data_IF_061410261152
#
_entry.id   IF_061410261152
#
_cell.length_a   1.000
_cell.length_b   1.000
_cell.length_c   1.000
_cell.angle_alpha   90.00
_cell.angle_beta   90.00
_cell.angle_gamma   90.00
#
_symmetry.space_group_name_H-M   'P 1'
#
loop_
_entity.id
_entity.type
_entity.pdbx_description
1 polymer ?
#
# COMPACT_ATOMS: atom_id res chain seq x y z
N UNK A 1 -26.24 44.52 -7.26
CA UNK A 1 -25.50 43.49 -6.34
C UNK A 1 -25.10 42.05 -6.66
N UNK A 2 -26.46 41.60 -7.00
CA UNK A 2 -26.21 40.48 -7.40
C UNK A 2 -25.70 38.83 -8.28
N UNK A 3 -25.42 40.11 -9.44
CA UNK A 3 -24.70 39.54 -10.34
C UNK A 3 -23.10 39.54 -10.27
N UNK A 4 -22.40 40.62 -9.36
CA UNK A 4 -21.16 40.60 -9.13
C UNK A 4 -20.58 39.67 -8.25
N UNK A 5 -21.60 38.98 -7.33
CA UNK A 5 -20.96 37.72 -6.51
C UNK A 5 -21.21 36.24 -7.23
N UNK A 6 -21.71 36.46 -8.19
CA UNK A 6 -21.54 34.99 -9.16
C UNK A 6 -20.18 35.44 -9.97
N UNK A 7 -19.99 36.40 -10.83
CA UNK A 7 -18.66 36.78 -10.92
C UNK A 7 -17.37 36.52 -10.48
N UNK A 8 -17.61 37.43 -9.41
CA UNK A 8 -16.36 37.19 -8.20
C UNK A 8 -15.93 35.04 -7.96
N UNK A 9 -17.16 34.62 -7.80
CA UNK A 9 -16.93 33.02 -7.48
C UNK A 9 -15.76 32.74 -8.70
N UNK A 10 -16.10 33.01 -10.10
CA UNK A 10 -15.88 31.89 -11.18
C UNK A 10 -13.96 32.37 -11.41
N UNK A 11 -13.78 33.70 -11.17
CA UNK A 11 -12.60 34.17 -10.83
C UNK A 11 -11.62 33.33 -10.23
N UNK A 12 -12.66 33.24 -9.00
CA UNK A 12 -11.33 32.28 -7.82
C UNK A 12 -11.15 30.86 -7.80
N UNK A 13 -12.48 30.36 -8.50
CA UNK A 13 -12.09 28.80 -9.37
C UNK A 13 -10.85 28.49 -10.09
N UNK A 14 -10.85 29.78 -11.28
CA UNK A 14 -9.92 29.36 -12.19
C UNK A 14 -8.90 29.48 -11.36
N UNK A 15 -8.02 29.51 -10.50
CA UNK A 15 -6.69 30.12 -10.46
C UNK A 15 -6.41 28.60 -9.63
N UNK A 16 -6.84 27.82 -9.23
CA UNK A 16 -6.19 26.17 -9.02
C UNK A 16 -6.38 25.69 -9.30
N UNK A 17 -5.93 25.53 -10.73
CA UNK A 17 -5.45 24.40 -11.61
C UNK A 17 -4.49 24.55 -11.66
N UNK A 18 -3.49 23.60 -11.27
CA UNK A 18 -2.31 23.11 -10.30
C UNK A 18 -2.36 21.81 -11.78
N UNK A 19 -1.73 21.69 -13.11
CA UNK A 19 -1.66 20.77 -13.93
C UNK A 19 -0.35 19.77 -13.37
N UNK A 20 -0.43 18.06 -13.19
CA UNK A 20 0.22 17.25 -13.00
C UNK A 20 1.25 16.93 -14.03
N UNK A 21 2.36 17.46 -14.59
CA UNK A 21 3.74 17.36 -15.45
C UNK A 21 3.94 15.65 -14.94
N UNK A 22 2.83 14.79 -16.09
CA UNK A 22 3.80 13.39 -16.35
C UNK A 22 4.92 13.69 -17.13
N UNK A 23 6.07 12.61 -17.16
CA UNK A 23 7.39 11.96 -17.53
C UNK A 23 8.72 11.71 -17.13
N UNK A 24 8.75 10.07 -16.98
CA UNK A 24 9.80 9.48 -17.07
C UNK A 24 9.56 7.81 -17.12
N UNK A 25 9.55 7.53 -18.21
CA UNK A 25 9.75 6.26 -18.38
C UNK A 25 10.97 6.12 -18.48
N UNK A 26 11.68 4.97 -18.21
CA UNK A 26 13.53 4.16 -18.27
C UNK A 26 12.96 2.81 -19.02
N UNK A 27 13.05 2.57 -19.52
CA UNK A 27 12.84 0.94 -20.12
C UNK A 27 14.53 1.05 -20.51
N UNK A 28 15.23 -0.31 -19.90
CA UNK A 28 16.34 -0.86 -19.70
C UNK A 28 16.52 -2.35 -19.71
N UNK A 29 16.75 -2.52 -21.48
CA UNK A 29 17.13 -3.85 -21.21
C UNK A 29 17.62 -5.04 -20.79
N UNK A 30 17.02 -6.14 -21.46
CA UNK A 30 17.28 -7.88 -21.14
C UNK A 30 18.91 -7.48 -21.64
N UNK A 31 19.84 -8.51 -20.89
CA UNK A 31 20.63 -9.53 -21.36
C UNK A 31 20.10 -10.78 -20.82
N UNK A 32 21.04 -11.49 -21.52
CA UNK A 32 21.23 -13.28 -22.26
C UNK A 32 21.36 -14.14 -20.93
N UNK A 33 20.65 -15.34 -21.05
CA UNK A 33 21.03 -16.47 -20.07
C UNK A 33 22.44 -16.55 -19.78
N UNK A 34 22.93 -16.21 -18.28
CA UNK A 34 24.43 -16.94 -17.88
C UNK A 34 23.93 -17.11 -16.91
N UNK A 35 24.23 -19.04 -16.83
CA UNK A 35 24.20 -19.89 -15.79
C UNK A 35 24.82 -19.47 -14.58
N UNK A 36 24.84 -18.69 -13.35
CA UNK A 36 25.93 -18.08 -12.46
C UNK A 36 25.29 -19.66 -11.15
N UNK A 37 25.85 -20.52 -11.28
CA UNK A 37 25.55 -21.71 -9.52
C UNK A 37 25.77 -20.66 -8.68
N UNK A 38 25.22 -20.22 -8.41
CA UNK A 38 25.20 -18.94 -7.26
C UNK A 38 24.93 -19.88 -5.99
N UNK A 39 26.66 -20.38 -4.86
CA UNK A 39 26.44 -21.23 -3.77
C UNK A 39 26.19 -20.16 -2.97
N UNK A 40 25.07 -19.69 -2.13
CA UNK A 40 24.66 -19.29 -1.31
C UNK A 40 25.23 -19.71 -0.09
N UNK A 41 26.12 -18.86 0.64
CA UNK A 41 27.03 -19.68 1.53
C UNK A 41 26.03 -19.32 3.04
N UNK A 42 26.30 -20.48 4.09
CA UNK A 42 25.18 -21.03 5.23
C UNK A 42 24.88 -19.12 5.96
N UNK A 43 25.93 -18.57 5.90
CA UNK A 43 25.54 -17.51 6.72
C UNK A 43 24.48 -16.33 5.91
N UNK A 44 24.87 -16.51 4.80
CA UNK A 44 23.52 -16.16 3.33
C UNK A 44 22.21 -16.57 3.46
N UNK A 45 22.05 -18.23 3.99
CA UNK A 45 21.24 -18.93 4.19
C UNK A 45 20.49 -18.28 5.15
N UNK A 46 21.22 -18.04 6.66
CA UNK A 46 21.15 -18.17 7.74
C UNK A 46 20.33 -16.23 7.85
N UNK A 47 20.66 -15.71 6.70
CA UNK A 47 20.37 -14.18 6.86
C UNK A 47 18.76 -14.55 5.39
N UNK A 48 18.76 -15.29 5.09
CA UNK A 48 17.45 -15.17 4.28
C UNK A 48 16.65 -15.63 5.56
N UNK A 49 16.87 -16.60 6.18
CA UNK A 49 15.70 -16.94 7.32
C UNK A 49 15.19 -16.07 8.36
N UNK A 50 16.36 -14.90 8.66
CA UNK A 50 16.17 -14.45 9.84
C UNK A 50 15.11 -13.15 9.02
N UNK A 51 15.44 -13.10 7.78
CA UNK A 51 14.61 -11.44 6.99
C UNK A 51 13.21 -12.46 7.39
N UNK A 52 12.89 -13.71 7.20
CA UNK A 52 11.31 -13.89 7.26
C UNK A 52 10.61 -14.24 7.57
N UNK A 53 10.53 -13.66 8.95
CA UNK A 53 9.82 -13.84 10.44
C UNK A 53 8.90 -12.10 10.50
N UNK A 54 9.90 -11.34 9.71
CA UNK A 54 8.67 -9.95 10.09
C UNK A 54 8.87 -9.23 8.62
N UNK A 55 8.58 -9.53 7.32
CA UNK A 55 8.58 -9.09 6.29
C UNK A 55 7.04 -8.51 5.92
N UNK A 56 6.56 -7.41 6.42
CA UNK A 56 5.80 -7.08 6.06
C UNK A 56 5.66 -6.94 4.80
N UNK A 57 4.59 -7.03 4.05
CA UNK A 57 4.86 -6.98 2.76
C UNK A 57 4.52 -5.38 1.84
N UNK A 58 5.18 -4.95 0.86
CA UNK A 58 4.95 -3.18 0.52
C UNK A 58 4.03 -3.13 0.34
N UNK A 59 2.75 -3.56 -0.11
CA UNK A 59 1.50 -3.13 -0.32
C UNK A 59 0.96 -3.22 1.34
N UNK A 60 1.14 -3.99 1.99
CA UNK A 60 0.76 -4.57 3.24
C UNK A 60 1.19 -2.85 3.98
N UNK A 61 2.32 -2.61 4.14
CA UNK A 61 2.63 -0.99 4.26
C UNK A 61 1.87 0.11 4.39
N UNK A 62 1.79 0.18 2.81
CA UNK A 62 0.75 1.16 2.34
C UNK A 62 -0.58 1.12 2.99
N UNK A 63 -1.34 -0.44 3.16
CA UNK A 63 -2.94 -0.16 3.71
C UNK A 63 -2.28 -0.04 5.34
N UNK A 64 -1.48 -0.39 5.61
CA UNK A 64 -1.40 0.12 7.09
C UNK A 64 -1.30 1.58 7.01
N UNK A 65 -0.37 2.62 6.60
CA UNK A 65 -0.58 4.03 6.13
C UNK A 65 -1.55 4.39 5.93
N UNK A 66 -2.66 4.00 5.16
CA UNK A 66 -3.76 4.61 4.81
C UNK A 66 -4.95 4.44 5.63
N UNK A 67 -4.31 3.17 6.47
CA UNK A 67 -5.37 2.86 8.08
C UNK A 67 -5.32 3.95 9.09
N UNK A 68 -4.05 4.43 9.12
CA UNK A 68 -3.54 5.01 10.31
C UNK A 68 -3.86 6.53 9.88
N UNK A 69 -3.64 6.90 8.71
CA UNK A 69 -4.05 8.34 8.37
C UNK A 69 -5.94 8.55 8.60
N UNK A 70 -6.55 7.44 8.20
CA UNK A 70 -8.44 7.59 8.46
C UNK A 70 -8.04 7.16 10.25
N UNK A 71 -7.48 7.28 10.81
CA UNK A 71 -7.80 6.98 12.35
C UNK A 71 -7.49 8.14 12.85
N UNK A 72 -5.90 8.69 12.53
CA UNK A 72 -5.95 10.28 12.88
C UNK A 72 -6.88 11.33 12.24
N UNK A 73 -7.05 11.18 10.90
CA UNK A 73 -8.77 12.22 11.04
C UNK A 73 -9.47 11.65 11.53
N UNK A 74 -9.73 10.45 11.91
CA UNK A 74 -11.20 10.61 12.85
C UNK A 74 -10.82 10.69 14.41
N UNK A 75 -9.64 10.84 14.90
CA UNK A 75 -9.54 11.92 16.49
C UNK A 75 -9.00 13.29 16.03
N UNK A 76 -8.42 13.83 14.56
CA UNK A 76 -8.74 15.19 14.64
C UNK A 76 -10.58 15.43 14.82
N UNK A 77 -11.00 14.94 14.34
CA UNK A 77 -12.69 15.05 13.92
C UNK A 77 -13.16 15.03 15.62
N UNK A 78 -12.80 14.60 16.58
CA UNK A 78 -13.30 14.11 17.87
C UNK A 78 -12.46 15.21 18.77
N UNK A 79 -11.17 15.75 18.14
CA UNK A 79 -10.20 16.91 19.25
C UNK A 79 -11.54 18.24 18.48
N UNK A 80 -11.53 18.35 17.72
CA UNK A 80 -12.55 19.24 17.41
C UNK A 80 -13.69 19.37 17.94
N UNK A 81 -14.32 18.53 17.63
CA UNK A 81 -15.92 18.39 19.14
C UNK A 81 -15.47 19.10 20.17
N UNK A 82 -14.21 18.01 20.99
CA UNK A 82 -13.85 18.47 22.25
C UNK A 82 -13.83 19.93 22.33
N UNK A 83 -13.01 20.87 21.77
CA UNK A 83 -12.74 22.37 21.39
C UNK A 83 -13.83 22.71 21.53
N UNK A 84 -14.65 22.47 20.34
CA UNK A 84 -16.16 23.09 20.40
C UNK A 84 -16.85 23.33 21.46
N UNK A 85 -17.23 22.10 22.19
CA UNK A 85 -17.43 21.72 23.43
C UNK A 85 -17.31 22.78 24.61
N UNK A 86 -15.87 23.19 24.60
CA UNK A 86 -14.89 23.64 25.10
C UNK A 86 -15.20 25.49 24.79
N UNK A 87 -15.47 25.35 23.71
CA UNK A 87 -15.81 27.20 23.22
C UNK A 87 -17.36 27.54 23.51
N UNK A 88 -17.89 26.26 23.59
CA UNK A 88 -19.53 26.67 23.69
C UNK A 88 -19.51 27.03 25.60
N UNK A 89 -18.42 27.37 26.11
CA UNK A 89 -18.41 27.75 27.56
C UNK A 89 -17.94 28.68 27.82
N UNK A 90 -19.08 29.52 28.44
CA UNK A 90 -18.88 31.35 28.57
C UNK A 90 -17.35 31.55 29.93
N UNK A 91 -16.23 30.27 30.68
CA UNK A 91 -15.64 30.20 31.51
C UNK A 91 -14.11 30.37 31.00
N UNK A 92 -13.97 30.82 29.51
CA UNK A 92 -12.58 30.94 29.16
C UNK A 92 -11.91 31.99 28.83
N UNK A 93 -10.72 32.13 29.03
CA UNK A 93 -10.32 33.67 28.94
C UNK A 93 -9.65 33.60 27.11
N UNK A 94 -10.19 35.03 26.78
CA UNK A 94 -10.15 35.30 25.40
C UNK A 94 -8.08 34.94 24.82
N UNK A 95 -7.53 34.53 25.30
CA UNK A 95 -6.13 34.02 25.12
C UNK A 95 -6.18 32.59 24.81
N UNK A 96 -6.71 31.69 25.90
CA UNK A 96 -7.24 30.71 25.53
C UNK A 96 -8.45 30.27 24.26
N UNK A 97 -9.09 30.94 24.23
CA UNK A 97 -10.33 31.27 23.32
C UNK A 97 -9.36 31.14 21.15
N UNK A 98 -8.10 32.22 21.60
CA UNK A 98 -7.83 32.33 20.36
C UNK A 98 -6.58 31.08 20.10
N UNK A 99 -6.36 30.71 21.14
CA UNK A 99 -5.26 29.42 20.90
C UNK A 99 -5.97 28.12 20.38
N UNK A 100 -7.52 28.19 21.14
CA UNK A 100 -8.28 26.66 20.58
C UNK A 100 -8.94 26.99 19.49
N UNK A 101 -8.64 28.05 18.97
CA UNK A 101 -9.43 28.33 17.20
C UNK A 101 -8.54 28.58 16.19
N UNK A 102 -7.26 28.91 16.79
CA UNK A 102 -5.90 28.75 16.01
C UNK A 102 -5.52 26.56 16.06
N UNK A 103 -6.03 26.03 17.27
CA UNK A 103 -5.62 24.68 16.72
C UNK A 103 -6.82 23.81 15.89
N UNK A 104 -7.85 24.49 16.12
CA UNK A 104 -8.85 23.91 15.46
C UNK A 104 -9.06 23.77 14.12
N UNK A 105 -8.60 24.97 13.64
CA UNK A 105 -8.67 25.73 12.30
C UNK A 105 -7.33 24.37 11.44
N UNK A 106 -6.20 24.28 12.33
CA UNK A 106 -5.57 23.48 12.19
C UNK A 106 -5.72 21.82 11.40
N UNK A 107 -6.79 21.81 12.74
CA UNK A 107 -7.44 20.19 12.81
C UNK A 107 -8.97 20.14 12.08
N UNK A 108 -9.46 20.92 11.42
CA UNK A 108 -10.01 21.13 10.75
C UNK A 108 -9.62 20.76 8.95
N UNK A 109 -8.55 21.58 9.04
CA UNK A 109 -7.75 21.24 7.49
C UNK A 109 -7.58 19.45 7.84
N UNK A 110 -6.78 19.33 8.87
CA UNK A 110 -6.50 17.91 8.62
C UNK A 110 -7.17 17.09 8.52
N UNK A 111 -8.53 17.06 9.69
CA UNK A 111 -9.74 16.09 9.37
C UNK A 111 -10.22 16.07 8.31
N UNK A 112 -9.91 16.93 7.17
CA UNK A 112 -10.99 16.85 5.57
C UNK A 112 -10.66 15.81 4.57
N UNK A 113 -11.67 15.18 4.17
CA UNK A 113 -11.52 13.72 3.53
C UNK A 113 -11.88 14.01 1.98
N UNK A 114 -12.09 13.01 1.12
CA UNK A 114 -12.69 13.24 -0.06
C UNK A 114 -13.98 12.88 -0.20
N UNK A 115 -14.56 12.26 1.18
CA UNK A 115 -16.19 12.48 1.23
C UNK A 115 -16.42 13.68 2.09
N UNK A 116 -16.18 14.50 3.04
CA UNK A 116 -16.45 15.88 3.23
C UNK A 116 -16.40 16.24 2.21
N UNK A 117 -15.15 16.48 1.35
CA UNK A 117 -15.68 17.49 0.29
C UNK A 117 -16.41 17.12 -0.66
N UNK A 118 -16.62 16.33 -0.92
CA UNK A 118 -18.13 15.68 -1.57
C UNK A 118 -19.54 16.03 -0.87
N UNK A 119 -19.57 16.13 0.16
CA UNK A 119 -20.93 16.07 1.20
C UNK A 119 -20.56 18.15 0.61
N UNK A 120 -19.81 19.04 0.83
CA UNK A 120 -19.53 20.12 1.42
C UNK A 120 -20.00 20.26 -0.59
N UNK A 121 -19.51 19.70 -1.10
CA UNK A 121 -19.87 20.45 -2.92
C UNK A 121 -21.49 20.35 -2.95
N UNK A 122 -21.94 19.46 -2.67
CA UNK A 122 -23.63 19.02 -1.91
C UNK A 122 -24.10 20.20 -1.56
N UNK A 123 -24.07 20.50 -0.33
CA UNK A 123 -24.17 21.65 0.47
C UNK A 123 -24.54 22.94 -0.14
N UNK A 124 -23.04 23.30 -0.79
CA UNK A 124 -23.19 24.75 -1.39
C UNK A 124 -23.89 24.37 -2.92
N UNK A 125 -24.32 23.61 -3.57
CA UNK A 125 -25.08 23.41 -4.42
C UNK A 125 -26.61 23.19 -3.75
N UNK A 126 -26.67 23.22 -3.17
CA UNK A 126 -28.22 23.22 -2.54
C UNK A 126 -28.11 24.47 -1.61
N UNK A 127 -27.46 25.11 -0.88
CA UNK A 127 -27.56 26.37 -0.62
C UNK A 127 -27.95 27.47 -1.98
N UNK A 128 -26.94 27.16 -2.65
CA UNK A 128 -27.09 28.08 -3.72
C UNK A 128 -28.95 27.93 -4.53
N UNK A 129 -28.95 27.23 -4.98
CA UNK A 129 -30.45 26.70 -5.35
C UNK A 129 -31.48 27.09 -4.70
N UNK A 130 -31.35 27.23 -2.98
CA UNK A 130 -32.03 27.59 -2.06
C UNK A 130 -32.45 29.49 -2.33
N UNK A 131 -31.02 29.96 -2.30
CA UNK A 131 -31.09 31.20 -2.49
C UNK A 131 -31.60 32.12 -3.96
N UNK A 132 -31.51 31.43 -5.11
CA UNK A 132 -31.63 31.27 -6.42
C UNK A 132 -32.85 30.77 -6.99
N UNK A 133 -34.39 30.92 -5.97
CA UNK A 133 -35.18 30.77 -6.61
C UNK A 133 -35.12 30.37 -8.11
N UNK A 134 -35.86 29.16 -9.11
CA UNK A 134 -35.54 29.41 -10.26
C UNK A 134 -37.02 29.92 -10.93
N UNK A 135 -37.55 29.88 -10.14
CA UNK A 135 -39.03 29.54 -10.34
C UNK A 135 -40.07 31.56 -10.73
N UNK A 136 -38.87 32.10 -10.32
CA UNK A 136 -39.00 33.61 -9.49
C UNK A 136 -37.93 34.77 -10.35
N UNK A 137 -37.05 33.67 -11.23
CA UNK A 137 -35.82 34.31 -12.05
C UNK A 137 -36.39 35.29 -13.57
N UNK A 138 -35.70 35.60 -13.98
CA UNK A 138 -35.99 35.92 -15.49
C UNK A 138 -35.53 35.18 -16.31
N UNK A 139 -35.43 35.02 -17.51
CA UNK A 139 -35.15 33.68 -18.60
C UNK A 139 -32.95 34.56 -18.49
N UNK A 140 -32.74 35.60 -17.85
CA UNK A 140 -30.97 35.79 -18.32
C UNK A 140 -30.47 35.39 -17.06
N UNK A 141 -31.17 35.48 -15.97
CA UNK A 141 -31.01 34.82 -14.53
C UNK A 141 -31.06 33.03 -14.69
N UNK A 142 -32.18 32.80 -14.94
CA UNK A 142 -31.80 31.70 -15.59
C UNK A 142 -30.75 30.91 -16.07
N UNK A 143 -30.54 30.86 -17.40
CA UNK A 143 -29.39 30.69 -17.69
C UNK A 143 -28.00 31.38 -16.78
N UNK A 144 -27.63 31.65 -15.82
CA UNK A 144 -26.36 32.15 -15.04
C UNK A 144 -26.96 30.94 -13.82
N UNK A 145 -28.14 30.87 -13.58
CA UNK A 145 -28.34 29.50 -12.84
C UNK A 145 -27.61 27.98 -13.00
N UNK A 146 -28.40 28.23 -14.24
CA UNK A 146 -27.89 26.66 -15.26
C UNK A 146 -26.60 26.33 -15.38
N UNK A 147 -25.83 27.45 -15.53
CA UNK A 147 -24.70 27.18 -15.82
C UNK A 147 -23.45 27.47 -14.48
N UNK A 148 -23.86 27.86 -13.36
CA UNK A 148 -23.91 27.60 -11.92
C UNK A 148 -24.15 26.22 -11.52
N UNK A 149 -25.25 25.85 -11.85
CA UNK A 149 -25.44 24.32 -11.37
C UNK A 149 -24.80 23.15 -12.26
N UNK A 150 -24.17 23.57 -13.56
CA UNK A 150 -23.51 22.71 -14.75
C UNK A 150 -22.23 22.64 -13.81
N UNK A 151 -21.40 23.67 -13.75
CA UNK A 151 -20.23 23.71 -12.27
C UNK A 151 -20.43 23.05 -11.57
N UNK A 152 -21.41 23.08 -10.43
CA UNK A 152 -21.25 22.23 -9.47
C UNK A 152 -21.68 20.70 -9.65
N UNK A 153 -22.48 20.39 -10.54
CA UNK A 153 -22.37 19.22 -11.12
C UNK A 153 -21.29 18.58 -11.58
N UNK A 154 -20.13 19.07 -12.38
CA UNK A 154 -18.82 18.34 -12.87
C UNK A 154 -17.85 18.77 -11.41
N UNK A 155 -17.97 19.76 -10.33
CA UNK A 155 -17.23 19.52 -9.00
C UNK A 155 -17.79 17.97 -8.36
N UNK A 156 -18.74 17.65 -8.07
CA UNK A 156 -19.63 16.44 -7.75
C UNK A 156 -18.98 15.29 -8.20
N UNK A 157 -19.21 15.57 -9.30
CA UNK A 157 -18.65 14.41 -10.68
C UNK A 157 -17.21 14.49 -9.84
N UNK A 158 -16.22 15.24 -10.14
CA UNK A 158 -14.82 15.01 -10.15
C UNK A 158 -14.54 14.26 -8.61
N UNK A 159 -15.17 14.89 -7.73
CA UNK A 159 -15.11 14.26 -5.99
C UNK A 159 -15.53 12.80 -6.10
N UNK A 160 -16.41 12.39 -6.77
CA UNK A 160 -17.17 11.25 -6.71
C UNK A 160 -15.51 10.69 -7.30
N UNK A 161 -15.45 10.68 -8.85
CA UNK A 161 -14.29 10.13 -9.42
C UNK A 161 -12.54 10.05 -8.51
N UNK A 162 -12.61 10.70 -7.57
CA UNK A 162 -11.44 10.68 -6.75
C UNK A 162 -11.84 9.53 -5.45
N UNK A 163 -12.88 9.57 -4.87
CA UNK A 163 -13.32 8.62 -4.37
C UNK A 163 -13.50 7.35 -4.96
N UNK A 164 -13.41 7.05 -5.90
CA UNK A 164 -13.75 5.76 -6.53
C UNK A 164 -12.09 5.65 -6.84
N UNK A 165 -11.29 6.64 -7.20
CA UNK A 165 -9.90 5.81 -7.68
C UNK A 165 -9.39 5.70 -6.21
N UNK A 166 -9.50 5.85 -4.97
CA UNK A 166 -8.89 6.10 -3.46
C UNK A 166 -9.55 4.92 -3.03
N UNK A 167 -10.57 4.08 -3.64
CA UNK A 167 -10.96 3.07 -3.10
C UNK A 167 -10.19 1.88 -4.18
N UNK A 168 -10.14 2.42 -5.23
CA UNK A 168 -10.05 1.34 -6.06
C UNK A 168 -8.19 1.00 -5.85
N UNK A 169 -7.85 1.94 -5.76
CA UNK A 169 -6.19 1.61 -5.29
C UNK A 169 -6.05 0.85 -3.77
N UNK A 170 -6.84 0.91 -2.50
CA UNK A 170 -6.80 0.58 -1.88
C UNK A 170 -7.40 -0.72 -1.71
N UNK A 171 -8.08 -1.00 -2.84
CA UNK A 171 -8.69 -2.71 -2.76
C UNK A 171 -7.53 -3.40 -4.10
N UNK A 172 -6.76 -2.63 -4.71
CA UNK A 172 -5.58 -3.10 -5.41
C UNK A 172 -4.69 -3.50 -4.54
N UNK A 173 -4.33 -2.52 -3.65
CA UNK A 173 -3.32 -3.26 -2.29
C UNK A 173 -3.64 -4.16 -1.79
N UNK A 174 -4.81 -4.03 -1.63
CA UNK A 174 -5.62 -5.95 -0.67
C UNK A 174 -5.15 -7.29 -1.71
N UNK A 175 -5.23 -6.58 -2.54
CA UNK A 175 -4.82 -8.05 -3.52
C UNK A 175 -3.61 -7.95 -3.94
N UNK A 176 -2.64 -7.21 -3.68
CA UNK A 176 -1.36 -7.20 -3.96
C UNK A 176 -0.48 -7.75 -2.32
N UNK A 177 -0.99 -6.88 -1.19
CA UNK A 177 -0.76 -8.12 -0.36
C UNK A 177 -1.32 -9.79 0.16
N UNK A 178 -2.43 -9.65 -0.44
CA UNK A 178 -2.70 -11.72 -0.58
C UNK A 178 -1.41 -12.11 -0.99
N UNK A 179 -1.50 -11.49 -2.69
CA UNK A 179 -0.59 -11.87 -3.69
C UNK A 179 0.80 -12.17 -2.89
N UNK A 180 1.99 -11.45 -2.54
CA UNK A 180 2.72 -10.96 -1.70
C UNK A 180 3.05 -12.03 -0.66
N UNK A 181 1.82 -12.17 0.44
CA UNK A 181 2.16 -13.22 1.12
C UNK A 181 2.03 -14.57 0.76
N UNK A 182 0.75 -15.01 -0.32
CA UNK A 182 0.99 -16.14 -0.97
C UNK A 182 2.36 -16.59 -1.34
N UNK A 183 2.88 -15.61 -2.71
CA UNK A 183 4.38 -15.56 -2.90
C UNK A 183 5.61 -15.80 -1.99
N UNK A 184 5.63 -15.53 -0.76
CA UNK A 184 5.94 -15.54 0.39
C UNK A 184 5.99 -16.93 0.82
N UNK A 185 4.79 -17.30 1.56
CA UNK A 185 4.51 -18.74 1.89
C UNK A 185 4.66 -19.95 0.87
N UNK A 186 4.33 -19.77 -0.71
CA UNK A 186 4.92 -20.45 -1.46
C UNK A 186 6.91 -21.21 -1.75
N UNK A 187 7.37 -19.78 -1.55
CA UNK A 187 8.43 -19.86 -1.24
C UNK A 187 9.26 -20.41 -0.09
N UNK A 188 8.50 -20.00 0.72
CA UNK A 188 8.55 -20.84 2.70
C UNK A 188 8.76 -22.46 2.12
N UNK A 189 7.43 -22.84 1.23
CA UNK A 189 7.13 -24.70 1.14
C UNK A 189 7.96 -24.69 0.67
N UNK A 190 8.85 -24.05 -0.96
CA UNK A 190 9.74 -24.67 -1.54
C UNK A 190 11.22 -24.36 -0.65
N UNK A 191 11.42 -23.75 -0.03
CA UNK A 191 12.83 -23.85 1.03
C UNK A 191 12.64 -25.06 1.62
N UNK A 192 11.47 -25.57 2.34
CA UNK A 192 11.37 -26.56 3.55
C UNK A 192 10.95 -27.37 2.50
N UNK A 193 10.73 -28.00 1.61
CA UNK A 193 10.79 -29.15 0.68
C UNK A 193 12.76 -29.24 0.27
N UNK A 194 13.32 -28.06 -0.39
CA UNK A 194 14.49 -28.14 -0.67
C UNK A 194 15.06 -28.79 0.68
N UNK A 195 15.36 -27.95 1.92
CA UNK A 195 15.60 -28.59 3.27
C UNK A 195 15.46 -30.08 3.36
N UNK A 196 13.95 -30.86 3.25
CA UNK A 196 13.68 -31.77 3.77
C UNK A 196 14.59 -33.34 2.32
N UNK A 197 14.55 -32.60 0.70
CA UNK A 197 15.41 -33.31 0.14
C UNK A 197 17.22 -32.97 0.27
N UNK A 198 17.53 -32.01 0.50
CA UNK A 198 19.09 -32.39 1.21
C UNK A 198 19.36 -33.17 1.96
N UNK A 199 18.85 -33.22 3.05
CA UNK A 199 18.62 -33.90 4.48
C UNK A 199 18.78 -35.16 4.03
N UNK A 200 17.84 -35.90 2.99
CA UNK A 200 17.56 -36.93 2.27
C UNK A 200 18.96 -37.55 1.92
N UNK A 201 19.18 -36.46 0.71
CA UNK A 201 20.67 -36.89 -0.38
C UNK A 201 21.74 -37.25 0.65
N UNK A 202 22.08 -36.17 1.70
CA UNK A 202 22.97 -36.25 2.22
C UNK A 202 23.54 -37.99 2.90
N UNK A 203 21.89 -38.13 3.62
CA UNK A 203 22.02 -39.69 4.55
C UNK A 203 22.17 -40.38 3.25
N UNK A 204 21.78 -40.44 2.00
CA UNK A 204 21.96 -41.42 0.79
C UNK A 204 23.40 -41.56 0.20
N UNK A 205 23.92 -40.37 0.28
CA UNK A 205 25.50 -40.62 0.24
C UNK A 205 26.22 -40.96 1.16
N UNK A 206 26.02 -41.01 2.61
CA UNK A 206 26.97 -41.41 3.78
C UNK A 206 27.03 -43.17 3.80
N UNK A 207 25.73 -43.50 3.33
CA UNK A 207 25.16 -44.95 3.41
C UNK A 207 25.83 -45.64 2.26
N UNK A 208 25.88 -44.69 0.69
CA UNK A 208 26.61 -45.41 -0.43
C UNK A 208 28.19 -45.49 -0.35
N UNK A 209 28.86 -44.63 0.74
CA UNK A 209 30.48 -44.15 0.66
C UNK A 209 30.66 -45.31 1.21
N UNK A 210 29.41 -46.13 2.74
CA UNK A 210 29.84 -47.00 3.85
C UNK A 210 29.78 -48.08 2.90
N UNK A 211 28.83 -48.29 1.64
CA UNK A 211 28.49 -50.06 0.86
C UNK A 211 29.62 -49.80 0.12
N UNK A 212 30.07 -48.56 0.12
CA UNK A 212 31.45 -48.77 -1.38
C UNK A 212 32.79 -48.65 -0.39
N UNK A 213 33.00 -48.44 1.06
CA UNK A 213 34.20 -48.92 1.70
C UNK A 213 33.95 -50.78 1.99
N UNK A 214 33.10 -51.45 2.47
CA UNK A 214 33.02 -52.39 2.48
C UNK A 214 33.14 -53.42 1.58
N UNK A 215 32.59 -53.05 0.21
CA UNK A 215 33.16 -53.71 -1.03
C UNK A 215 33.97 -53.70 -1.60
N UNK A 216 34.73 -52.91 -1.05
CA UNK A 216 36.25 -52.28 -1.60
C UNK A 216 37.10 -53.49 -0.22
N UNK A 217 36.75 -53.44 0.85
CA UNK A 217 37.02 -54.35 1.91
C UNK A 217 37.02 -55.84 1.65
N UNK A 218 35.81 -56.35 0.97
CA UNK A 218 35.62 -57.54 0.52
C UNK A 218 36.53 -57.78 -0.77
N UNK A 219 36.42 -57.07 -1.50
CA UNK A 219 37.39 -57.36 -2.94
C UNK A 219 39.06 -57.18 -2.35
N UNK A 220 39.49 -56.67 -1.34
CA UNK A 220 40.83 -56.85 -0.95
C UNK A 220 41.15 -58.28 -0.10
N UNK A 221 39.81 -58.58 0.82
CA UNK A 221 40.03 -59.65 1.28
C UNK A 221 39.75 -61.27 0.36
N UNK A 222 39.16 -61.15 -0.85
CA UNK A 222 39.16 -61.98 -1.91
C UNK A 222 40.37 -62.11 -2.85
N UNK A 223 41.32 -60.76 -2.92
CA UNK A 223 42.36 -60.99 -3.27
C UNK A 223 43.61 -61.75 -2.73
N UNK A 224 43.56 -61.16 -1.16
CA UNK A 224 43.87 -62.01 -0.55
C UNK A 224 44.07 -63.61 -0.21
N UNK A 225 42.85 -63.69 -0.07
CA UNK A 225 42.21 -65.09 -0.04
C UNK A 225 42.98 -66.05 -1.22
N UNK A 226 42.59 -65.29 -2.42
CA UNK A 226 43.35 -66.03 -3.71
C UNK A 226 45.23 -66.26 -4.00
N UNK A 227 46.11 -64.83 -3.88
CA UNK A 227 47.08 -65.11 -3.41
C UNK A 227 47.50 -66.45 -2.24
N UNK A 228 46.95 -66.62 -1.03
CA UNK A 228 47.13 -67.88 -0.06
C UNK A 228 46.85 -68.93 -0.53
N UNK A 229 46.17 -69.30 -1.53
CA UNK A 229 46.12 -70.16 -2.18
C UNK A 229 46.96 -70.79 -3.31
N UNK A 230 47.78 -70.12 -3.67
CA UNK A 230 48.37 -70.22 -4.84
C UNK A 230 50.05 -70.66 -4.48
N UNK A 231 50.00 -70.08 -3.03
CA UNK A 231 51.54 -70.22 -2.26
C UNK A 231 51.75 -71.79 -1.30
N UNK A 232 50.21 -72.55 -1.54
CA UNK A 232 50.18 -73.85 -0.88
C UNK A 232 50.53 -75.17 -1.97
N UNK A 233 51.13 -75.18 -2.72
CA UNK A 233 51.27 -76.17 -3.75
C UNK A 233 52.70 -75.69 -4.67
N UNK A 234 53.94 -75.65 -3.37
CA UNK A 234 55.32 -75.95 -3.77
C UNK A 234 55.78 -76.89 -2.90
#
# INVERSE_FOLDING_TARGET
>A
MRIDSARQTIRFLQDKSIQPDSKKVCSLNKPENINFKVTISDEGKQLSRKLNTDVVSASGEELNAIKEEKEYRKECKERIKGIDDILSKDDITDKERNKLLDEKKLLEKSSWDSEDALYDAYKKKRDFNKRHNIDECNSGDRLIIDKVNTFFDRIIQEKKDVISRENEHEQSLRRNQIQETADIELEKQKANKNEMNMDSVDKNVEQLEETTDLLNLVEKSAAENNDSKSNRIM
#
